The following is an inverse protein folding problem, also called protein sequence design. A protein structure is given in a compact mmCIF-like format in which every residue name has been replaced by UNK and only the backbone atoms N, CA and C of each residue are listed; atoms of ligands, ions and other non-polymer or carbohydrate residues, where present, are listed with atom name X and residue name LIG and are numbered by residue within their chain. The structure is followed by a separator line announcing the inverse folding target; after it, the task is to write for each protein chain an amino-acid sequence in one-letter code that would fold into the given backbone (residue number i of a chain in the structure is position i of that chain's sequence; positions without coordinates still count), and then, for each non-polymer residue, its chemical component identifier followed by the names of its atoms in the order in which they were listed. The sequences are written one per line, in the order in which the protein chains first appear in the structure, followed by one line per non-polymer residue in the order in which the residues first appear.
data_IF_220173217790
#
_entry.id   IF_220173217790
#
_cell.length_a   1.000
_cell.length_b   1.000
_cell.length_c   1.000
_cell.angle_alpha   90.00
_cell.angle_beta   90.00
_cell.angle_gamma   90.00
#
_symmetry.space_group_name_H-M   'P 1'
#
loop_
_entity.id
_entity.type
_entity.pdbx_description
1 polymer ?
#
# COMPACT_ATOMS: atom_id res chain seq x y z
N UNK A 1 -6.47 -10.88 -35.98
CA UNK A 1 -6.97 -11.74 -37.35
C UNK A 1 -7.89 -10.71 -38.17
N UNK A 2 -8.01 -11.53 -39.26
CA UNK A 2 -8.94 -10.97 -40.07
C UNK A 2 -10.10 -11.99 -40.29
N UNK A 3 -10.96 -11.12 -40.40
CA UNK A 3 -12.63 -12.25 -40.93
C UNK A 3 -12.28 -12.66 -41.73
N UNK A 4 -12.81 -14.62 -42.35
CA UNK A 4 -12.59 -15.38 -43.24
C UNK A 4 -14.29 -15.84 -44.23
N UNK A 5 -14.53 -14.75 -45.18
CA UNK A 5 -15.44 -14.89 -45.86
C UNK A 5 -15.46 -16.19 -47.35
N UNK A 6 -16.43 -16.67 -47.20
CA UNK A 6 -16.97 -17.92 -48.07
C UNK A 6 -16.75 -17.67 -48.92
N UNK A 7 -16.83 -17.99 -50.36
CA UNK A 7 -16.69 -17.57 -52.09
C UNK A 7 -18.50 -17.62 -52.41
N UNK A 8 -19.40 -18.75 -51.75
CA UNK A 8 -20.52 -18.66 -51.67
C UNK A 8 -21.93 -18.60 -50.75
N UNK A 9 -21.21 -17.32 -49.66
CA UNK A 9 -21.89 -17.12 -48.40
C UNK A 9 -22.44 -16.38 -48.39
N UNK A 10 -23.89 -15.67 -48.52
CA UNK A 10 -24.15 -14.20 -48.15
C UNK A 10 -23.54 -13.56 -47.00
N UNK A 11 -22.66 -12.08 -47.36
CA UNK A 11 -22.17 -11.45 -46.13
C UNK A 11 -22.86 -11.27 -44.92
N UNK A 12 -24.26 -11.51 -44.73
CA UNK A 12 -24.56 -10.91 -43.61
C UNK A 12 -24.58 -12.50 -42.59
N UNK A 13 -24.37 -13.67 -43.63
CA UNK A 13 -24.19 -15.02 -42.57
C UNK A 13 -22.76 -15.44 -42.69
N UNK A 14 -21.87 -14.62 -43.31
CA UNK A 14 -20.02 -14.52 -42.81
C UNK A 14 -20.02 -13.73 -41.31
N UNK A 15 -21.06 -12.23 -41.50
CA UNK A 15 -20.99 -12.16 -40.20
C UNK A 15 -21.36 -12.16 -39.18
N UNK A 16 -22.59 -13.13 -38.94
CA UNK A 16 -22.90 -14.06 -37.88
C UNK A 16 -21.95 -15.14 -37.52
N UNK A 17 -21.63 -15.91 -38.50
CA UNK A 17 -20.60 -17.02 -38.27
C UNK A 17 -19.83 -16.77 -37.55
N UNK A 18 -19.33 -15.57 -38.31
CA UNK A 18 -17.67 -14.93 -37.78
C UNK A 18 -17.62 -14.34 -36.75
N UNK A 19 -19.14 -13.75 -35.80
CA UNK A 19 -19.09 -13.06 -34.44
C UNK A 19 -19.29 -14.58 -33.66
N UNK A 20 -20.35 -15.77 -33.51
CA UNK A 20 -19.85 -16.53 -33.20
C UNK A 20 -18.69 -17.03 -32.52
N UNK A 21 -18.13 -17.54 -34.07
CA UNK A 21 -16.90 -18.47 -33.23
C UNK A 21 -15.83 -17.31 -32.18
N UNK A 22 -16.34 -15.72 -32.74
CA UNK A 22 -15.45 -15.50 -32.20
C UNK A 22 -15.53 -15.19 -30.62
N UNK A 23 -16.75 -15.52 -30.18
CA UNK A 23 -17.07 -15.40 -28.86
C UNK A 23 -16.84 -16.72 -28.26
N UNK A 24 -17.30 -17.38 -28.79
CA UNK A 24 -16.69 -19.28 -28.49
C UNK A 24 -15.39 -19.44 -28.46
N UNK A 25 -14.37 -18.79 -29.07
CA UNK A 25 -13.03 -18.61 -28.76
C UNK A 25 -12.65 -17.83 -27.50
N UNK A 26 -13.49 -16.87 -27.11
CA UNK A 26 -13.33 -15.95 -26.20
C UNK A 26 -13.73 -16.58 -24.59
N UNK A 27 -14.74 -17.31 -25.00
CA UNK A 27 -15.31 -18.50 -23.94
C UNK A 27 -14.41 -19.56 -23.63
N UNK A 28 -13.77 -20.06 -24.50
CA UNK A 28 -12.98 -21.41 -24.72
C UNK A 28 -11.71 -20.88 -23.32
N UNK A 29 -11.17 -19.65 -23.79
CA UNK A 29 -10.05 -18.38 -23.69
C UNK A 29 -10.66 -18.14 -22.22
N UNK A 30 -11.85 -17.84 -21.93
CA UNK A 30 -11.71 -17.52 -20.71
C UNK A 30 -11.99 -18.30 -19.66
N UNK A 31 -12.52 -19.58 -19.86
CA UNK A 31 -12.95 -21.25 -19.50
C UNK A 31 -11.31 -21.59 -18.85
N UNK A 32 -10.88 -21.89 -20.01
CA UNK A 32 -9.46 -22.47 -19.59
C UNK A 32 -8.27 -21.52 -18.94
N UNK A 33 -8.47 -20.00 -18.94
CA UNK A 33 -7.42 -19.49 -18.57
C UNK A 33 -7.85 -19.23 -16.88
N UNK A 34 -9.16 -18.80 -16.40
CA UNK A 34 -9.53 -18.23 -15.30
C UNK A 34 -8.91 -18.54 -14.19
N UNK A 35 -8.18 -19.72 -14.02
CA UNK A 35 -7.81 -20.10 -13.37
C UNK A 35 -5.87 -19.74 -13.03
N UNK A 36 -5.76 -19.65 -14.46
CA UNK A 36 -3.93 -19.45 -14.37
C UNK A 36 -3.71 -17.85 -14.76
N UNK A 37 -4.45 -17.52 -15.38
CA UNK A 37 -4.36 -15.98 -15.71
C UNK A 37 -5.56 -15.45 -16.17
N UNK A 38 -6.31 -14.95 -14.72
CA UNK A 38 -7.37 -14.42 -14.75
C UNK A 38 -7.65 -13.17 -15.20
N UNK A 39 -6.85 -11.99 -14.70
CA UNK A 39 -6.84 -11.00 -15.43
C UNK A 39 -6.84 -10.57 -17.11
N UNK A 40 -5.63 -11.47 -17.56
CA UNK A 40 -5.28 -11.95 -19.01
C UNK A 40 -7.20 -11.99 -19.84
N UNK A 41 -7.38 -13.38 -18.84
CA UNK A 41 -8.01 -14.41 -19.63
C UNK A 41 -9.90 -13.13 -19.64
N UNK A 42 -10.02 -12.47 -18.84
CA UNK A 42 -11.21 -11.28 -18.56
C UNK A 42 -11.28 -10.52 -19.28
N UNK A 43 -9.67 -10.02 -19.64
CA UNK A 43 -8.94 -8.61 -20.42
C UNK A 43 -9.30 -9.19 -22.07
N UNK A 44 -8.93 -10.19 -22.31
CA UNK A 44 -9.03 -10.66 -23.70
C UNK A 44 -10.85 -11.15 -23.85
N UNK A 45 -11.46 -11.53 -23.00
CA UNK A 45 -13.62 -11.75 -23.02
C UNK A 45 -13.90 -10.33 -23.52
N UNK A 46 -13.20 -9.40 -22.62
CA UNK A 46 -14.44 -7.66 -22.85
C UNK A 46 -13.91 -7.58 -23.97
N UNK A 47 -12.29 -7.53 -24.71
CA UNK A 47 -12.28 -7.22 -26.20
C UNK A 47 -12.72 -8.01 -26.94
N UNK A 48 -12.63 -9.34 -26.82
CA UNK A 48 -13.92 -9.89 -27.75
C UNK A 48 -15.80 -9.34 -27.67
N UNK A 49 -16.29 -9.20 -26.38
CA UNK A 49 -17.61 -8.76 -26.61
C UNK A 49 -17.44 -7.39 -27.36
N UNK A 50 -16.47 -6.26 -26.87
CA UNK A 50 -16.06 -5.33 -27.86
C UNK A 50 -16.46 -5.00 -29.02
N UNK A 51 -15.60 -5.84 -29.79
CA UNK A 51 -15.93 -6.50 -31.11
C UNK A 51 -17.14 -6.80 -31.70
N UNK A 52 -18.18 -7.81 -30.90
CA UNK A 52 -18.82 -8.55 -31.76
C UNK A 52 -19.87 -7.34 -31.53
N UNK A 53 -19.91 -6.30 -30.41
CA UNK A 53 -21.24 -5.13 -30.04
C UNK A 53 -20.91 -4.32 -31.32
N UNK A 54 -19.66 -4.24 -31.91
CA UNK A 54 -19.38 -3.50 -32.95
C UNK A 54 -19.53 -4.31 -34.27
N UNK A 55 -19.79 -5.17 -34.60
CA UNK A 55 -20.34 -6.20 -35.70
C UNK A 55 -21.51 -6.27 -35.92
N UNK A 56 -22.17 -6.42 -34.59
CA UNK A 56 -23.89 -6.31 -34.62
C UNK A 56 -24.04 -4.88 -35.10
N UNK A 57 -23.42 -3.54 -34.98
CA UNK A 57 -23.94 -2.08 -35.74
C UNK A 57 -23.52 -2.73 -37.03
N UNK A 58 -22.96 -3.33 -37.57
CA UNK A 58 -22.90 -3.54 -39.17
C UNK A 58 -23.91 -4.77 -39.37
N UNK A 59 -24.29 -5.43 -38.72
CA UNK A 59 -25.24 -6.19 -39.06
C UNK A 59 -26.85 -5.98 -39.12
N UNK A 60 -27.35 -4.28 -39.56
CA UNK A 60 -28.31 -3.99 -39.13
C UNK A 60 -29.16 -4.12 -40.28
N UNK A 61 -28.85 -4.68 -41.64
CA UNK A 61 -29.66 -5.21 -42.53
C UNK A 61 -29.59 -6.89 -42.99
N UNK A 62 -28.78 -7.29 -42.09
CA UNK A 62 -28.52 -8.94 -42.36
C UNK A 62 -29.47 -10.10 -41.02
N UNK A 63 -30.06 -8.69 -40.09
CA UNK A 63 -30.57 -9.90 -38.80
C UNK A 63 -31.79 -8.67 -38.34
N UNK A 64 -33.04 -9.05 -37.65
CA UNK A 64 -34.22 -8.42 -37.33
C UNK A 64 -33.45 -7.78 -36.22
N UNK A 65 -34.43 -6.44 -35.88
CA UNK A 65 -33.73 -5.47 -34.81
C UNK A 65 -34.07 -5.61 -33.36
N UNK A 66 -34.96 -6.43 -33.46
CA UNK A 66 -35.57 -6.99 -32.00
C UNK A 66 -34.40 -7.93 -31.43
N UNK A 67 -33.42 -8.90 -32.42
CA UNK A 67 -32.92 -9.89 -31.77
C UNK A 67 -31.28 -9.44 -31.69
N UNK A 68 -31.41 -8.34 -32.98
CA UNK A 68 -29.69 -7.11 -32.54
C UNK A 68 -29.50 -6.77 -30.96
N UNK A 69 -30.68 -6.50 -30.82
CA UNK A 69 -30.85 -5.28 -29.74
C UNK A 69 -30.94 -6.04 -28.59
N UNK A 70 -31.40 -7.34 -28.23
CA UNK A 70 -31.12 -8.38 -27.08
C UNK A 70 -29.94 -8.89 -27.35
N UNK A 71 -29.08 -9.52 -28.63
CA UNK A 71 -28.04 -9.80 -28.07
C UNK A 71 -26.79 -8.90 -27.71
N UNK A 72 -26.86 -7.12 -27.95
CA UNK A 72 -26.38 -6.58 -27.70
C UNK A 72 -26.45 -6.03 -26.16
N UNK A 73 -27.93 -6.27 -25.62
CA UNK A 73 -28.45 -6.25 -24.22
C UNK A 73 -27.30 -7.28 -23.65
N UNK A 74 -27.41 -8.53 -23.81
CA UNK A 74 -26.67 -9.83 -23.33
C UNK A 74 -24.88 -9.46 -23.14
N UNK A 75 -24.65 -9.08 -24.30
CA UNK A 75 -23.13 -8.54 -24.33
C UNK A 75 -22.94 -7.61 -23.30
N UNK A 76 -24.04 -7.08 -23.41
CA UNK A 76 -23.56 -5.01 -21.62
C UNK A 76 -23.60 -5.58 -20.75
N UNK A 77 -24.38 -7.02 -20.39
CA UNK A 77 -24.65 -7.71 -19.31
C UNK A 77 -23.64 -8.44 -18.82
N UNK A 78 -23.00 -9.28 -19.80
CA UNK A 78 -22.02 -10.30 -18.84
C UNK A 78 -20.35 -9.41 -19.41
N UNK A 79 -20.35 -7.96 -20.09
CA UNK A 79 -18.76 -6.93 -20.14
C UNK A 79 -19.51 -6.60 -18.57
N UNK A 80 -20.49 -5.83 -17.78
CA UNK A 80 -20.34 -5.57 -16.45
C UNK A 80 -20.05 -6.96 -15.46
N UNK A 81 -20.83 -7.62 -15.79
CA UNK A 81 -20.14 -8.64 -14.62
C UNK A 81 -18.81 -9.26 -14.71
N UNK A 82 -18.10 -8.72 -15.93
CA UNK A 82 -16.71 -9.16 -15.81
C UNK A 82 -15.93 -8.03 -15.37
N UNK A 83 -16.36 -6.57 -15.19
CA UNK A 83 -15.65 -5.39 -14.40
C UNK A 83 -15.65 -6.21 -13.08
N UNK A 84 -16.90 -5.83 -12.71
CA UNK A 84 -16.82 -6.28 -10.81
C UNK A 84 -15.54 -7.08 -10.42
N UNK A 85 -15.17 -8.41 -11.49
CA UNK A 85 -14.66 -8.98 -10.87
C UNK A 85 -12.89 -8.60 -10.73
N UNK A 86 -12.70 -7.87 -12.00
CA UNK A 86 -11.55 -7.06 -12.73
C UNK A 86 -11.20 -6.29 -11.64
N UNK A 87 -12.29 -5.22 -10.99
CA UNK A 87 -11.71 -3.83 -10.10
C UNK A 87 -11.39 -4.73 -9.09
N UNK A 88 -11.87 -6.07 -8.25
CA UNK A 88 -11.57 -6.77 -6.83
C UNK A 88 -10.03 -7.13 -7.12
N UNK A 89 -9.37 -7.67 -7.93
CA UNK A 89 -8.34 -8.27 -8.45
C UNK A 89 -7.01 -7.66 -8.57
N UNK A 90 -7.47 -6.45 -9.39
CA UNK A 90 -6.70 -5.45 -9.44
C UNK A 90 -6.19 -4.60 -8.32
N UNK A 91 -7.37 -4.93 -7.26
CA UNK A 91 -6.98 -3.88 -6.56
C UNK A 91 -6.08 -4.46 -5.54
N UNK A 92 -6.43 -5.90 -4.83
CA UNK A 92 -5.85 -7.54 -5.02
C UNK A 92 -4.14 -6.89 -5.37
N UNK A 93 -3.98 -7.07 -6.46
CA UNK A 93 -2.63 -7.07 -7.12
C UNK A 93 -1.88 -5.55 -6.86
N UNK A 94 -2.25 -4.60 -7.00
CA UNK A 94 -1.85 -3.32 -6.28
C UNK A 94 -1.60 -3.28 -4.89
N UNK A 95 -2.45 -3.99 -3.93
CA UNK A 95 -1.85 -3.93 -2.53
C UNK A 95 -0.84 -4.78 -2.36
N UNK A 96 -1.32 -6.20 -2.80
CA UNK A 96 0.44 -6.72 -2.55
C UNK A 96 1.64 -6.10 -3.39
N UNK A 97 1.64 -5.57 -4.55
CA UNK A 97 2.54 -4.86 -5.06
C UNK A 97 3.21 -3.47 -4.13
N UNK A 98 2.50 -2.65 -4.14
CA UNK A 98 2.40 -1.39 -2.44
C UNK A 98 3.24 -1.71 -1.07
N UNK A 99 2.39 -3.32 -0.66
CA UNK A 99 3.18 -4.02 0.68
C UNK A 99 4.47 -4.27 0.13
N UNK A 100 4.97 -4.96 -1.20
CA UNK A 100 5.89 -5.66 -1.42
C UNK A 100 7.35 -4.60 -1.28
N UNK A 101 6.69 -3.04 -2.31
CA UNK A 101 6.80 -1.65 -1.90
C UNK A 101 7.74 -1.12 -1.23
N UNK A 102 6.67 -1.27 0.08
CA UNK A 102 6.53 -0.52 1.31
C UNK A 102 7.66 -1.60 2.48
N UNK A 103 7.64 -2.63 2.25
CA UNK A 103 8.58 -3.90 2.99
C UNK A 103 10.00 -3.28 2.43
N UNK A 104 9.76 -2.97 1.54
CA UNK A 104 11.77 -2.82 0.77
C UNK A 104 12.34 -1.37 1.25
N UNK A 105 11.24 -0.31 1.23
CA UNK A 105 11.22 0.84 2.24
C UNK A 105 11.55 1.10 3.20
N UNK A 106 10.61 -0.05 4.39
CA UNK A 106 11.14 -0.34 5.63
C UNK A 106 12.69 -0.88 5.75
N UNK A 107 12.84 -1.75 5.51
CA UNK A 107 14.03 -2.77 5.45
C UNK A 107 15.00 -1.44 5.29
N UNK A 108 14.85 -0.55 4.32
CA UNK A 108 16.13 0.43 3.58
C UNK A 108 15.99 1.71 4.98
N UNK A 109 14.78 1.90 5.20
CA UNK A 109 15.26 2.91 6.85
C UNK A 109 15.71 2.19 7.67
N UNK A 110 15.43 1.02 8.27
CA UNK A 110 16.29 0.51 9.06
C UNK A 110 17.70 -0.19 8.86
N UNK A 111 18.08 0.04 7.61
CA UNK A 111 19.78 -0.69 7.21
C UNK A 111 20.23 1.08 7.75
N UNK A 112 19.87 1.75 7.37
CA UNK A 112 20.15 3.51 7.04
C UNK A 112 20.23 3.87 8.51
N UNK A 113 19.12 3.35 9.57
CA UNK A 113 18.93 4.21 10.69
C UNK A 113 20.12 2.89 11.69
N UNK A 114 20.37 1.98 11.36
CA UNK A 114 21.42 0.95 12.46
C UNK A 114 22.72 1.70 11.69
N UNK A 115 23.19 2.03 10.42
CA UNK A 115 24.10 2.78 10.22
C UNK A 115 24.52 4.16 10.58
N UNK A 116 23.60 4.87 10.77
CA UNK A 116 23.45 6.38 11.10
C UNK A 116 24.03 6.28 12.56
N UNK A 117 23.24 5.22 13.58
CA UNK A 117 23.39 4.98 14.49
C UNK A 117 25.16 4.70 15.26
N UNK A 118 25.35 3.50 14.21
CA UNK A 118 27.01 3.36 14.44
C UNK A 118 27.77 4.65 14.05
N UNK A 119 28.02 5.50 13.68
CA UNK A 119 28.60 6.80 13.04
C UNK A 119 28.21 7.43 14.37
N UNK A 120 27.10 7.86 14.85
CA UNK A 120 26.80 8.76 15.69
C UNK A 120 27.15 8.36 16.98
N UNK A 121 27.39 6.74 17.52
CA UNK A 121 27.57 6.44 19.02
C UNK A 121 29.31 7.29 19.43
N UNK A 122 29.93 6.67 17.54
CA UNK A 122 31.28 6.94 17.87
C UNK A 122 31.80 8.16 18.29
N UNK A 123 31.26 9.36 17.11
CA UNK A 123 31.40 10.71 16.86
C UNK A 123 30.36 11.61 18.06
N UNK A 124 29.43 11.13 17.76
CA UNK A 124 28.44 12.15 18.75
C UNK A 124 28.47 13.44 18.46
N UNK A 125 28.77 13.95 16.74
CA UNK A 125 28.57 15.00 16.32
C UNK A 125 27.16 15.39 16.08
N UNK A 126 27.48 16.40 15.79
CA UNK A 126 25.95 17.47 15.66
C UNK A 126 25.29 16.91 14.03
N UNK A 127 26.04 16.66 13.67
CA UNK A 127 26.28 16.11 11.85
C UNK A 127 25.12 14.71 11.99
N UNK A 128 25.82 14.30 12.29
CA UNK A 128 26.06 12.28 12.77
C UNK A 128 24.43 12.13 13.40
N UNK A 129 24.47 12.80 14.60
CA UNK A 129 22.66 13.16 15.25
C UNK A 129 22.50 13.57 14.88
N UNK A 130 21.96 14.40 13.74
CA UNK A 130 20.97 14.46 13.16
C UNK A 130 20.73 13.91 11.98
N UNK A 131 21.77 13.46 10.86
CA UNK A 131 21.76 12.32 10.32
C UNK A 131 20.96 11.23 10.57
N UNK A 132 21.32 11.23 12.16
CA UNK A 132 20.43 9.55 12.63
C UNK A 132 19.22 9.94 12.83
N UNK A 133 18.69 11.24 13.32
CA UNK A 133 17.46 11.37 13.82
C UNK A 133 16.52 11.15 12.04
N UNK A 134 17.22 12.10 11.21
CA UNK A 134 16.10 11.72 10.14
C UNK A 134 16.02 10.23 9.74
N UNK A 135 16.83 9.35 10.09
CA UNK A 135 16.65 8.01 9.66
C UNK A 135 16.02 7.38 10.92
N UNK A 136 15.99 7.98 12.15
CA UNK A 136 15.05 7.41 13.05
C UNK A 136 13.55 7.68 12.87
N UNK A 137 13.45 8.91 12.12
CA UNK A 137 12.08 9.33 11.82
C UNK A 137 11.19 8.95 10.46
N UNK A 138 12.28 8.14 9.50
CA UNK A 138 11.78 7.31 7.97
C UNK A 138 11.55 6.12 8.76
N UNK A 139 12.04 5.55 9.88
CA UNK A 139 11.50 4.09 10.72
C UNK A 139 10.75 3.87 11.40
N UNK A 140 10.35 5.21 12.13
CA UNK A 140 8.93 5.17 12.76
C UNK A 140 8.06 5.76 12.29
N UNK A 141 7.78 6.45 10.99
CA UNK A 141 6.90 7.01 9.78
C UNK A 141 6.33 5.35 9.39
N UNK A 142 7.47 4.79 9.19
CA UNK A 142 6.75 3.18 8.12
C UNK A 142 6.36 2.32 9.75
N UNK A 143 7.03 2.32 11.10
CA UNK A 143 6.40 1.63 11.57
C UNK A 143 4.95 1.81 12.12
N UNK A 144 4.82 2.94 12.22
CA UNK A 144 3.64 3.57 12.65
C UNK A 144 2.38 3.68 12.10
N UNK A 145 2.66 3.23 10.54
CA UNK A 145 1.79 3.18 9.72
C UNK A 145 1.38 1.48 9.45
N UNK A 146 2.39 0.66 9.86
CA UNK A 146 2.22 -0.90 9.76
C UNK A 146 1.52 -1.09 11.08
N UNK A 147 1.71 -0.02 12.49
CA UNK A 147 0.98 -0.66 13.87
C UNK A 147 -0.70 -1.24 14.19
N UNK A 148 -0.99 -0.86 12.80
CA UNK A 148 -2.75 -1.02 13.17
C UNK A 148 -3.06 -2.15 12.81
N UNK A 149 -2.35 -3.05 11.70
CA UNK A 149 -2.56 -3.99 10.41
C UNK A 149 -1.74 -5.28 11.61
N UNK A 150 -0.27 -5.07 11.98
CA UNK A 150 0.79 -5.88 12.31
C UNK A 150 0.68 -6.13 13.75
N UNK A 151 -0.37 -5.60 14.61
CA UNK A 151 -0.40 -5.94 16.04
C UNK A 151 0.37 -4.99 17.14
N UNK A 152 0.01 -5.54 18.59
CA UNK A 152 0.85 -5.28 19.40
C UNK A 152 2.35 -5.03 19.45
N UNK A 153 3.21 -6.01 18.96
CA UNK A 153 4.78 -5.73 18.99
C UNK A 153 5.17 -4.89 18.08
N UNK A 154 4.70 -4.57 16.65
CA UNK A 154 4.88 -3.52 15.60
C UNK A 154 4.20 -2.51 16.09
N UNK A 155 3.73 -2.02 16.88
CA UNK A 155 2.78 -0.58 17.53
C UNK A 155 3.48 -0.40 19.04
N UNK A 156 4.46 -1.48 19.44
CA UNK A 156 5.36 -1.66 20.62
C UNK A 156 6.77 -0.87 19.95
N UNK A 157 6.98 -1.42 18.87
CA UNK A 157 8.59 -0.62 17.93
C UNK A 157 7.92 0.70 17.58
N UNK A 158 7.09 1.08 17.57
CA UNK A 158 6.39 2.03 16.46
C UNK A 158 6.71 3.25 17.83
N UNK A 159 6.75 2.95 18.74
CA UNK A 159 6.35 3.42 20.17
C UNK A 159 7.59 4.01 21.06
N UNK A 160 8.97 2.80 20.71
CA UNK A 160 10.35 3.34 20.73
C UNK A 160 11.04 3.97 20.50
N UNK A 161 10.38 3.93 18.84
CA UNK A 161 11.22 4.64 17.73
C UNK A 161 10.94 6.13 17.77
N UNK A 162 9.28 6.48 18.31
CA UNK A 162 9.04 7.84 18.44
C UNK A 162 10.34 8.20 19.71
N UNK A 163 9.79 7.37 20.47
CA UNK A 163 10.75 8.36 22.09
C UNK A 163 12.17 8.56 21.60
N UNK A 164 12.84 7.59 20.67
CA UNK A 164 14.07 7.92 20.53
C UNK A 164 14.62 8.63 19.68
N UNK A 165 12.84 9.30 18.51
CA UNK A 165 12.78 10.49 17.73
C UNK A 165 13.31 11.79 18.19
N UNK A 166 12.30 11.60 19.10
CA UNK A 166 11.61 13.02 20.49
C UNK A 166 13.05 13.18 21.46
N UNK A 167 13.70 12.01 21.77
CA UNK A 167 15.26 12.28 22.54
C UNK A 167 16.21 13.15 21.47
N UNK A 168 16.08 12.72 20.17
CA UNK A 168 17.28 13.14 19.20
C UNK A 168 16.80 14.69 18.74
N UNK A 169 15.39 14.85 18.59
CA UNK A 169 14.95 16.27 18.21
C UNK A 169 15.42 17.07 19.57
N UNK A 170 14.97 16.88 21.03
CA UNK A 170 15.63 17.36 21.78
C UNK A 170 17.36 17.92 21.80
N UNK A 171 18.13 16.88 21.85
CA UNK A 171 19.16 17.09 21.38
C UNK A 171 19.75 18.11 20.07
N UNK A 172 18.73 18.17 18.62
CA UNK A 172 19.08 19.01 17.94
C UNK A 172 18.74 20.38 18.31
N UNK A 173 17.76 20.53 19.27
CA UNK A 173 16.96 21.85 19.03
C UNK A 173 17.96 22.41 20.55
N UNK A 174 18.41 21.88 21.34
CA UNK A 174 19.58 22.69 21.98
C UNK A 174 20.66 22.52 21.04
N UNK A 175 20.94 22.10 20.42
CA UNK A 175 21.99 22.02 19.36
C UNK A 175 22.18 23.38 18.95
N UNK A 176 20.85 23.54 18.17
CA UNK A 176 20.79 24.82 17.42
C UNK A 176 20.79 25.96 18.30
N UNK A 177 20.23 26.20 19.92
CA UNK A 177 20.36 26.89 20.65
C UNK A 177 21.75 27.51 20.81
N UNK A 178 22.46 25.95 21.13
CA UNK A 178 23.53 26.33 21.47
C UNK A 178 24.86 27.10 20.66
N UNK A 179 24.31 27.07 19.00
CA UNK A 179 24.67 27.75 17.95
C UNK A 179 24.56 28.96 17.63
N UNK A 180 23.55 29.36 17.88
CA UNK A 180 22.60 30.78 18.18
C UNK A 180 23.15 31.55 19.26
N UNK A 181 23.29 31.08 20.22
CA UNK A 181 23.86 31.44 22.03
C UNK A 181 25.54 32.06 21.95
N UNK A 182 26.22 31.46 20.71
CA UNK A 182 27.61 31.61 20.12
C UNK A 182 28.06 32.20 19.30
N UNK A 183 26.96 32.53 17.90
CA UNK A 183 27.20 33.14 17.17
C UNK A 183 26.73 34.79 17.38
N UNK A 184 25.46 34.74 17.74
CA UNK A 184 25.08 35.98 18.44
C UNK A 184 25.58 36.75 19.60
N UNK A 185 25.64 37.91 19.64
CA UNK A 185 25.66 38.63 20.67
C UNK A 185 24.40 39.06 21.50
N UNK A 186 24.14 38.67 22.67
CA UNK A 186 23.08 38.40 23.27
C UNK A 186 22.84 39.51 24.06
N UNK A 187 21.83 40.50 23.83
CA UNK A 187 21.92 41.46 24.46
C UNK A 187 21.12 41.50 26.07
N UNK A 188 21.42 40.60 26.76
CA UNK A 188 21.25 40.50 28.08
C UNK A 188 22.41 39.59 28.41
N UNK A 189 21.91 40.45 30.18
CA UNK A 189 22.95 40.14 30.97
C UNK A 189 22.76 38.72 31.80
N UNK A 190 22.97 37.70 30.99
CA UNK A 190 22.96 36.52 31.19
C UNK A 190 24.37 35.93 30.88
N UNK A 191 25.05 35.28 31.69
CA UNK A 191 26.41 34.52 31.71
C UNK A 191 25.93 33.63 30.78
N UNK A 192 26.22 33.50 29.22
CA UNK A 192 26.32 32.89 27.90
C UNK A 192 26.95 31.60 27.82
N UNK A 193 28.04 31.62 28.96
CA UNK A 193 29.10 30.72 29.11
C UNK A 193 28.19 29.36 29.72
N UNK A 194 27.55 29.59 30.93
CA UNK A 194 26.69 29.01 32.13
C UNK A 194 25.79 28.27 31.37
N UNK A 195 25.38 29.02 30.42
CA UNK A 195 23.95 28.46 29.48
C UNK A 195 24.61 27.28 28.82
N UNK A 196 25.35 27.67 27.81
CA UNK A 196 26.41 26.89 27.18
C UNK A 196 26.84 25.43 27.91
N UNK A 197 27.12 25.82 29.15
CA UNK A 197 27.28 24.88 30.07
C UNK A 197 26.77 23.67 30.08
N UNK A 198 24.99 24.27 30.49
CA UNK A 198 24.26 23.37 31.09
C UNK A 198 23.23 22.68 29.82
N UNK A 199 23.09 23.34 28.54
CA UNK A 199 22.98 22.99 27.32
C UNK A 199 23.49 21.64 27.05
N UNK A 200 25.50 21.60 26.84
CA UNK A 200 26.24 20.55 26.71
C UNK A 200 26.13 19.37 27.41
N UNK A 201 25.51 19.81 28.65
CA UNK A 201 25.65 18.44 29.66
C UNK A 201 24.06 18.32 29.85
N UNK A 202 23.05 18.44 29.05
CA UNK A 202 22.38 17.95 28.77
C UNK A 202 21.93 17.38 27.54
N UNK A 203 22.34 17.96 26.65
CA UNK A 203 22.90 17.18 25.28
C UNK A 203 23.46 16.03 25.38
N UNK A 204 24.51 15.66 26.44
CA UNK A 204 25.15 14.44 26.74
C UNK A 204 24.61 13.43 27.49
N UNK A 205 23.14 14.20 28.50
CA UNK A 205 22.37 12.97 28.85
C UNK A 205 21.25 12.66 27.92
N UNK A 206 20.55 13.23 26.41
CA UNK A 206 19.64 12.92 25.85
C UNK A 206 20.83 11.91 24.87
N UNK A 207 21.87 12.44 24.37
CA UNK A 207 22.40 11.25 23.54
C UNK A 207 23.07 10.08 24.11
N UNK A 208 22.89 9.82 25.57
CA UNK A 208 22.85 8.59 26.24
C UNK A 208 22.03 7.86 26.36
N UNK A 209 20.79 8.55 26.34
CA UNK A 209 19.64 7.73 26.65
C UNK A 209 19.29 7.35 25.28
N UNK A 210 19.50 8.13 24.11
CA UNK A 210 19.40 8.21 22.97
C UNK A 210 19.69 6.32 22.13
N UNK A 211 21.65 6.50 22.65
CA UNK A 211 21.71 5.54 22.29
C UNK A 211 21.29 4.26 22.48
N UNK A 212 21.41 4.20 24.02
CA UNK A 212 20.84 3.30 24.43
C UNK A 212 19.51 2.56 24.05
N UNK A 213 18.33 3.42 23.80
CA UNK A 213 17.19 2.71 23.05
C UNK A 213 17.70 2.49 21.55
N UNK A 214 18.18 3.30 20.83
CA UNK A 214 18.71 3.11 19.58
C UNK A 214 19.31 2.01 19.37
N UNK A 215 20.17 1.24 20.47
CA UNK A 215 20.60 -0.17 20.23
C UNK A 215 19.91 -1.02 20.41
N UNK A 216 18.75 -1.01 21.19
CA UNK A 216 17.60 -1.90 21.48
C UNK A 216 16.67 -1.86 19.97
N UNK A 217 16.36 -0.91 19.43
CA UNK A 217 15.48 -0.56 18.21
C UNK A 217 16.15 -1.07 17.13
N UNK A 218 17.78 -1.23 17.29
CA UNK A 218 18.33 -1.54 15.88
C UNK A 218 19.32 -3.21 16.42
N UNK A 219 19.05 -3.39 17.45
CA UNK A 219 19.38 -4.85 17.84
C UNK A 219 19.63 -5.96 16.89
N UNK A 220 18.57 -6.26 16.08
CA UNK A 220 18.50 -7.37 15.45
C UNK A 220 18.87 -7.19 14.19
N UNK A 221 19.66 -8.73 13.35
CA UNK A 221 19.97 -8.29 11.79
C UNK A 221 18.81 -7.92 11.10
N UNK A 222 19.30 -7.20 10.01
CA UNK A 222 18.23 -6.36 9.09
C UNK A 222 17.43 -7.71 8.47
N UNK A 223 18.16 -8.93 8.04
CA UNK A 223 16.97 -10.24 7.95
C UNK A 223 16.13 -10.79 8.29
N UNK A 224 16.79 -10.83 10.25
CA UNK A 224 15.74 -11.20 11.20
C UNK A 224 14.47 -9.95 10.96
N UNK A 225 14.83 -8.95 11.24
CA UNK A 225 14.26 -7.65 10.71
C UNK A 225 12.86 -7.75 9.93
N UNK A 226 13.50 -7.97 8.83
CA UNK A 226 12.90 -8.12 7.71
C UNK A 226 11.73 -9.28 7.94
N UNK A 227 12.31 -10.13 8.29
CA UNK A 227 11.38 -11.67 8.47
C UNK A 227 10.09 -11.51 9.76
N UNK A 228 10.43 -10.85 11.34
CA UNK A 228 10.07 -10.66 12.27
C UNK A 228 8.82 -9.64 11.50
N UNK A 229 8.56 -8.46 10.64
CA UNK A 229 8.20 -7.70 9.99
C UNK A 229 7.10 -8.07 9.13
N UNK A 230 7.45 -9.02 8.34
CA UNK A 230 7.09 -9.96 7.17
C UNK A 230 5.65 -11.18 8.29
N UNK A 231 6.15 -11.60 9.28
CA UNK A 231 5.12 -12.20 9.96
C UNK A 231 4.20 -11.68 10.61
N UNK A 232 4.78 -10.66 11.02
CA UNK A 232 3.73 -9.80 11.91
C UNK A 232 2.79 -9.33 10.36
N UNK A 233 3.10 -9.15 9.50
CA UNK A 233 1.95 -8.56 8.53
C UNK A 233 0.99 -9.75 8.48
N UNK A 234 1.91 -10.60 7.36
CA UNK A 234 1.00 -12.00 7.47
C UNK A 234 -0.28 -11.96 8.43
N UNK A 235 0.33 -12.02 10.08
CA UNK A 235 -0.87 -12.76 11.00
C UNK A 235 -1.75 -12.09 10.75
N UNK A 236 -1.18 -10.15 10.58
CA UNK A 236 -2.20 -9.50 10.84
C UNK A 236 -3.22 -9.67 9.35
N UNK A 237 -3.25 -9.60 8.46
CA UNK A 237 -3.56 -10.03 7.25
C UNK A 237 -4.61 -10.77 7.21
N UNK A 238 -4.39 -12.13 7.85
CA UNK A 238 -5.21 -13.42 8.10
C UNK A 238 -6.20 -13.22 9.48
N UNK A 239 -5.80 -12.33 10.30
CA UNK A 239 -6.56 -11.85 11.31
C UNK A 239 -7.99 -10.82 10.47
N UNK A 240 -7.49 -10.37 9.60
CA UNK A 240 -8.41 -9.13 9.11
C UNK A 240 -9.11 -9.55 8.07
N UNK A 241 -8.95 -11.17 7.58
CA UNK A 241 -9.52 -11.84 6.48
C UNK A 241 -10.00 -12.98 6.84
N UNK A 242 -10.21 -13.08 8.44
CA UNK A 242 -11.25 -14.27 9.00
C UNK A 242 -12.65 -13.74 8.55
N UNK A 243 -13.54 -14.93 8.29
CA UNK A 243 -14.88 -14.42 8.24
C UNK A 243 -15.76 -13.76 9.16
N UNK A 244 -16.00 -12.29 9.04
CA UNK A 244 -17.54 -11.82 10.15
C UNK A 244 -17.93 -12.76 10.18
N UNK A 245 -17.79 -13.74 11.63
CA UNK A 245 -18.33 -14.94 11.90
C UNK A 245 -18.84 -14.12 13.16
N UNK A 246 -20.06 -13.67 13.56
CA UNK A 246 -20.64 -13.66 14.88
C UNK A 246 -20.89 -11.98 15.03
N UNK A 247 -21.59 -11.48 14.06
CA UNK A 247 -22.71 -10.26 14.91
C UNK A 247 -23.96 -10.04 14.39
N UNK A 248 -24.88 -11.09 13.74
CA UNK A 248 -25.89 -11.35 13.24
C UNK A 248 -27.38 -9.80 14.07
N UNK A 249 -26.62 -10.05 15.32
CA UNK A 249 -27.74 -9.64 16.32
C UNK A 249 -27.58 -8.12 16.72
N UNK A 250 -26.65 -7.40 16.94
CA UNK A 250 -26.47 -6.24 17.41
C UNK A 250 -27.22 -5.08 15.76
N UNK A 251 -26.99 -4.94 14.32
CA UNK A 251 -27.30 -4.36 13.59
C UNK A 251 -28.64 -4.33 13.70
N UNK A 252 -29.35 -5.63 13.85
CA UNK A 252 -30.93 -5.27 13.96
C UNK A 252 -31.68 -4.52 15.12
N UNK A 253 -30.62 -4.38 15.84
CA UNK A 253 -31.50 -3.03 17.00
C UNK A 253 -31.16 -1.84 16.71
N UNK A 254 -29.89 -1.54 16.06
CA UNK A 254 -29.93 -0.08 15.43
C UNK A 254 -31.00 0.53 14.73
N UNK A 255 -31.89 -0.40 14.09
CA UNK A 255 -32.91 0.34 13.05
C UNK A 255 -34.36 -0.41 13.58
N UNK A 256 -34.54 0.06 14.47
CA UNK A 256 -36.00 0.28 15.82
C UNK A 256 -35.75 1.96 16.05
N UNK A 257 -36.75 2.78 15.26
CA UNK A 257 -36.75 4.15 15.27
C UNK A 257 -37.53 4.08 16.63
N UNK A 258 -37.50 4.64 17.76
CA UNK A 258 -38.93 4.92 19.18
C UNK A 258 -40.13 5.75 18.24
N UNK A 259 -41.34 5.15 18.38
CA UNK A 259 -42.37 5.57 17.71
C UNK A 259 -43.11 7.11 18.59
N UNK A 260 -42.98 8.07 18.18
CA UNK A 260 -43.68 8.76 19.34
C UNK A 260 -44.92 8.77 19.45
N UNK A 261 -45.08 8.85 21.26
CA UNK A 261 -46.36 9.44 22.13
C UNK A 261 -47.40 10.11 21.57
#
# INVERSE_FOLDING_TARGET
MAYKFLADEPVSAAIIRCGREQLDRAITQLTERINDDPVGAVHNARKAIKKERSLLRLARGAMPSGQRRSENATLRAAARGLSNARDTEVMVTALEELSERFAGQLLRSYKRGRKALASARTTRSQEDLHAWRKRVKDLWYHERLLAPTCGPTVRGRAKESHRLADLLGDDHDLGLLREKLTRDVVPVPVDVDAVVRLIDHRRGELQTEAILIGERVYAEPPKAFRRRMKRSWDAGRAAAQAPLEQHPAELAAATREPQPS
#
